data_IF_822557932033
#
_entry.id   IF_822557932033
#
_cell.length_a   1.000
_cell.length_b   1.000
_cell.length_c   1.000
_cell.angle_alpha   90.00
_cell.angle_beta   90.00
_cell.angle_gamma   90.00
#
_symmetry.space_group_name_H-M   'P 1'
#
loop_
_entity.id
_entity.type
_entity.pdbx_description
1 polymer ?
#
# COMPACT_ATOMS: atom_id res chain seq x y z
N UNK A 1 1.26 5.21 14.99
CA UNK A 1 2.33 4.06 14.31
C UNK A 1 0.87 2.89 13.66
N UNK A 2 1.04 1.98 12.72
CA UNK A 2 0.77 1.19 12.13
C UNK A 2 1.27 0.18 12.59
N UNK A 3 0.49 -1.20 12.76
CA UNK A 3 1.50 -2.64 12.65
C UNK A 3 1.02 -2.68 11.12
N UNK A 4 2.88 -3.40 10.95
CA UNK A 4 3.48 -4.58 9.94
C UNK A 4 2.32 -5.15 9.87
N UNK A 5 1.89 -5.82 9.40
CA UNK A 5 0.86 -7.01 8.71
C UNK A 5 1.55 -8.24 8.31
N UNK A 6 2.60 -7.57 7.08
CA UNK A 6 3.27 -8.32 6.38
C UNK A 6 5.06 -7.38 5.70
N UNK A 7 6.07 -8.59 5.57
CA UNK A 7 6.87 -7.76 5.16
C UNK A 7 7.33 -8.53 4.20
N UNK A 8 7.98 -8.31 2.86
CA UNK A 8 8.29 -9.01 1.84
C UNK A 8 9.66 -8.37 1.05
N UNK A 9 11.03 -8.57 1.16
CA UNK A 9 12.25 -7.90 0.06
C UNK A 9 12.11 -6.57 -0.16
N UNK A 10 12.07 -6.10 1.58
CA UNK A 10 12.29 -4.41 1.32
C UNK A 10 10.58 -3.60 1.37
N UNK A 11 9.27 -4.47 1.18
CA UNK A 11 8.15 -3.77 0.89
C UNK A 11 7.58 -4.04 2.26
N UNK A 12 6.62 -3.14 2.94
CA UNK A 12 6.40 -3.36 4.31
C UNK A 12 4.48 -3.34 3.99
N UNK A 13 4.00 -4.39 3.99
CA UNK A 13 2.34 -4.46 4.06
C UNK A 13 1.42 -3.60 5.48
N UNK A 14 0.84 -2.41 5.04
CA UNK A 14 -0.04 -2.53 6.28
C UNK A 14 -0.99 -1.91 6.50
N UNK A 15 -1.91 -1.40 7.42
CA UNK A 15 -3.40 -0.83 7.00
C UNK A 15 -3.60 0.73 8.41
N UNK A 16 -4.04 1.54 7.68
CA UNK A 16 -4.35 2.82 8.65
C UNK A 16 -5.88 2.58 9.22
N UNK A 17 -5.73 2.26 10.27
CA UNK A 17 -6.91 2.11 11.68
C UNK A 17 -7.95 3.51 11.62
N UNK A 18 -7.27 4.33 10.58
CA UNK A 18 -8.76 5.85 10.61
C UNK A 18 -8.85 5.75 8.94
N UNK A 19 -8.64 4.56 8.33
CA UNK A 19 -8.81 4.78 6.77
C UNK A 19 -10.38 4.09 6.60
N UNK A 20 -10.94 4.50 5.24
CA UNK A 20 -12.26 4.16 4.51
C UNK A 20 -12.65 2.61 4.91
N UNK A 21 -13.85 2.07 4.84
CA UNK A 21 -14.05 0.95 5.32
C UNK A 21 -14.10 0.26 4.31
N UNK A 22 -13.45 0.66 2.75
CA UNK A 22 -13.24 -0.04 1.64
C UNK A 22 -11.91 -1.20 1.84
N UNK A 23 -11.74 -2.40 1.46
CA UNK A 23 -10.63 -3.25 1.67
C UNK A 23 -9.05 -2.87 1.23
N UNK A 24 -8.48 -2.10 1.19
CA UNK A 24 -7.40 -1.93 1.06
C UNK A 24 -5.67 -1.85 1.59
N UNK A 25 -5.08 -1.90 0.87
CA UNK A 25 -3.54 -2.21 1.78
C UNK A 25 -2.77 -1.36 1.06
N UNK A 26 -1.47 -0.82 2.35
CA UNK A 26 -0.78 0.56 1.99
C UNK A 26 0.60 -0.58 2.34
N UNK A 27 1.35 -0.43 0.97
CA UNK A 27 2.90 -0.83 0.82
C UNK A 27 4.09 0.13 1.09
N UNK A 28 4.49 0.55 1.70
CA UNK A 28 5.74 1.37 1.40
C UNK A 28 7.06 0.81 1.33
N UNK A 29 7.86 0.98 0.71
CA UNK A 29 9.54 0.53 0.55
C UNK A 29 10.46 1.55 0.36
N UNK A 30 11.72 1.55 0.87
CA UNK A 30 12.59 2.53 0.36
C UNK A 30 12.55 3.33 -0.74
N UNK A 31 11.91 2.88 -1.78
CA UNK A 31 12.07 3.88 -2.78
C UNK A 31 10.48 4.61 -2.96
N UNK A 32 9.39 4.30 -2.41
CA UNK A 32 8.22 4.78 -2.26
C UNK A 32 6.90 4.43 -1.15
N UNK A 33 5.76 4.56 -1.67
CA UNK A 33 4.52 4.39 -0.80
C UNK A 33 2.92 4.19 -1.80
N UNK A 34 3.11 3.23 -1.67
CA UNK A 34 1.37 2.43 -2.94
C UNK A 34 0.56 2.38 -2.04
N UNK A 35 -1.12 2.51 -2.54
CA UNK A 35 -1.70 2.11 -2.06
C UNK A 35 -2.79 1.09 -2.67
N UNK A 36 -2.86 0.08 -2.13
CA UNK A 36 -4.10 -0.95 -3.77
C UNK A 36 -5.58 -1.22 -2.88
N UNK A 37 -6.09 -1.21 -3.52
CA UNK A 37 -8.01 -1.65 -3.55
C UNK A 37 -7.60 -3.20 -3.49
N UNK A 38 -8.48 -3.98 -2.70
CA UNK A 38 -8.20 -5.61 -2.88
C UNK A 38 -10.14 -5.60 -3.19
N UNK A 39 -10.72 -4.94 -2.99
CA UNK A 39 -12.27 -5.47 -3.69
C UNK A 39 -12.76 -3.79 -5.01
N UNK A 40 -13.58 -4.34 -5.88
CA UNK A 40 -13.82 -5.71 -6.13
C UNK A 40 -12.60 -6.15 -7.01
N UNK A 41 -11.90 -5.09 -7.56
CA UNK A 41 -10.55 -6.05 -7.85
C UNK A 41 -9.11 -5.29 -7.18
N UNK A 42 -8.28 -6.18 -7.38
CA UNK A 42 -6.82 -5.50 -7.22
C UNK A 42 -6.31 -4.03 -8.12
N UNK A 43 -6.82 -3.30 -7.75
CA UNK A 43 -6.69 -1.92 -8.71
C UNK A 43 -5.49 -0.51 -7.80
N UNK A 44 -4.49 -0.02 -8.45
CA UNK A 44 -3.87 0.83 -7.86
C UNK A 44 -4.65 2.32 -7.19
N UNK A 45 -4.71 2.35 -6.20
CA UNK A 45 -5.68 3.47 -5.95
C UNK A 45 -4.30 4.84 -5.62
N UNK A 46 -3.44 4.92 -5.09
CA UNK A 46 -2.47 6.07 -5.18
C UNK A 46 -1.16 5.18 -5.27
N UNK A 47 -0.26 6.07 -5.67
CA UNK A 47 0.66 5.64 -6.05
C UNK A 47 1.69 7.18 -5.58
N UNK A 48 2.87 6.56 -4.08
CA UNK A 48 3.81 8.42 -4.19
C UNK A 48 4.91 7.63 -4.25
N UNK A 49 5.92 8.51 -5.32
CA UNK A 49 7.05 8.09 -5.31
C UNK A 49 7.68 7.18 -6.06
N UNK A 50 6.69 6.06 -6.13
CA UNK A 50 7.19 4.71 -7.82
C UNK A 50 7.23 5.15 -8.85
N UNK A 51 8.50 5.98 -9.37
CA UNK A 51 7.95 6.38 -10.74
C UNK A 51 7.85 5.47 -11.62
N UNK A 52 6.97 5.74 -12.36
CA UNK A 52 6.36 5.03 -13.99
C UNK A 52 7.56 5.31 -14.79
N UNK A 53 8.97 4.83 -14.81
CA UNK A 53 10.16 4.70 -15.69
C UNK A 53 9.55 3.96 -17.11
N UNK A 54 8.87 4.81 -18.00
CA UNK A 54 9.09 4.04 -19.52
C UNK A 54 10.17 3.67 -20.32
#
# INVERSE_FOLDING_TARGET
MSPTVFKVGGYRFFFFSREEPRKHVHIASEDGEAKFWLEPEIELARNYRYSRNH
#
